data_IF_632596615049
#
_entry.id   IF_632596615049
#
_cell.length_a   1.000
_cell.length_b   1.000
_cell.length_c   1.000
_cell.angle_alpha   90.00
_cell.angle_beta   90.00
_cell.angle_gamma   90.00
#
_symmetry.space_group_name_H-M   'P 1'
#
loop_
_entity.id
_entity.type
_entity.pdbx_description
1 polymer ?
#
# COMPACT_ATOMS: atom_id res chain seq x y z
N UNK A 1 8.73 19.35 30.86
CA UNK A 1 7.77 18.47 29.83
C UNK A 1 8.42 19.05 28.26
N UNK A 2 9.20 18.04 28.19
CA UNK A 2 9.53 18.03 26.75
C UNK A 2 7.99 17.76 25.53
N UNK A 3 7.62 17.64 25.33
CA UNK A 3 6.57 17.93 23.93
C UNK A 3 6.73 17.56 23.10
N UNK A 4 5.88 16.22 22.95
CA UNK A 4 5.80 15.15 22.35
C UNK A 4 5.10 15.31 21.31
N UNK A 5 5.17 16.00 20.36
CA UNK A 5 3.85 16.42 19.66
C UNK A 5 4.67 16.43 17.93
N UNK A 6 5.90 16.57 17.75
CA UNK A 6 6.46 16.75 16.40
C UNK A 6 6.09 15.62 15.26
N UNK A 7 5.81 14.64 16.06
CA UNK A 7 5.37 13.13 15.22
C UNK A 7 4.00 13.28 15.25
N UNK A 8 3.65 14.07 15.90
CA UNK A 8 2.11 14.23 15.49
C UNK A 8 1.46 14.66 14.37
N UNK A 9 2.03 15.91 13.80
CA UNK A 9 1.86 16.35 12.82
C UNK A 9 2.32 15.40 11.01
N UNK A 10 3.44 15.02 10.91
CA UNK A 10 3.74 13.91 10.45
C UNK A 10 2.80 12.86 9.78
N UNK A 11 2.39 12.37 11.53
CA UNK A 11 1.09 10.78 10.57
C UNK A 11 0.04 11.37 10.32
N UNK A 12 -0.33 12.89 10.53
CA UNK A 12 -1.90 13.55 10.64
C UNK A 12 -1.87 14.22 8.92
N UNK A 13 -0.58 14.26 8.52
CA UNK A 13 -0.41 14.34 7.00
C UNK A 13 -0.24 13.03 6.23
N UNK A 14 0.49 11.88 6.26
CA UNK A 14 -0.13 10.64 6.22
C UNK A 14 -1.50 10.30 6.12
N UNK A 15 -2.18 10.37 7.15
CA UNK A 15 -3.28 10.15 7.25
C UNK A 15 -4.70 10.55 6.96
N UNK A 16 -3.97 11.68 5.89
CA UNK A 16 -4.91 12.11 4.86
C UNK A 16 -5.82 11.13 3.65
N UNK A 17 -6.28 11.51 3.63
CA UNK A 17 -7.51 10.49 2.34
C UNK A 17 -6.41 10.76 0.98
N UNK A 18 -5.85 11.65 0.43
CA UNK A 18 -5.61 11.27 -0.42
C UNK A 18 -4.15 10.59 -0.41
N UNK A 19 -3.06 10.52 0.65
CA UNK A 19 -2.17 10.18 1.36
C UNK A 19 -2.07 8.68 1.61
N UNK A 20 -2.80 8.42 2.43
CA UNK A 20 -3.20 7.32 2.90
C UNK A 20 -3.63 6.24 1.44
N UNK A 21 -4.34 7.02 0.72
CA UNK A 21 -4.79 6.19 -1.03
C UNK A 21 -3.73 5.61 -1.56
N UNK A 22 -3.07 6.91 -1.74
CA UNK A 22 -1.81 6.38 -2.70
C UNK A 22 -0.63 5.71 -2.14
N UNK A 23 -0.59 5.45 -0.83
CA UNK A 23 0.16 4.48 -0.14
C UNK A 23 -0.32 2.92 -0.09
N UNK A 24 -1.84 3.02 -0.03
CA UNK A 24 -2.39 1.69 0.00
C UNK A 24 -2.47 1.26 -1.29
N UNK A 25 -2.79 2.07 -2.12
CA UNK A 25 -2.65 1.90 -3.52
C UNK A 25 -1.21 1.28 -4.25
N UNK A 26 -0.35 1.75 -3.74
CA UNK A 26 1.15 1.75 -4.30
C UNK A 26 1.36 0.19 -3.74
N UNK A 27 0.82 -0.08 -2.42
CA UNK A 27 1.47 -1.50 -1.69
C UNK A 27 0.46 -2.97 -2.55
N UNK A 28 -0.65 -2.33 -2.73
CA UNK A 28 -1.37 -2.78 -3.96
C UNK A 28 -1.34 -3.50 -4.95
N UNK A 29 -1.03 -2.34 -5.78
CA UNK A 29 -0.26 -2.44 -6.87
C UNK A 29 1.18 -3.36 -7.46
N UNK A 30 1.93 -3.21 -6.10
CA UNK A 30 3.38 -3.84 -5.81
C UNK A 30 3.11 -5.44 -5.65
N UNK A 31 1.65 -5.52 -4.91
CA UNK A 31 1.79 -6.93 -4.80
C UNK A 31 0.70 -7.94 -6.26
N UNK A 32 -0.11 -6.87 -6.67
CA UNK A 32 -0.35 -7.42 -8.26
C UNK A 32 0.67 -7.57 -9.26
N UNK A 33 1.63 -6.64 -9.62
CA UNK A 33 2.73 -6.79 -10.02
C UNK A 33 4.00 -7.61 -10.14
N UNK A 34 4.01 -7.57 -8.58
CA UNK A 34 4.65 -9.00 -8.36
C UNK A 34 4.18 -10.47 -8.18
N UNK A 35 2.99 -10.84 -7.92
CA UNK A 35 2.38 -11.80 -8.06
C UNK A 35 2.25 -12.07 -9.42
N UNK A 36 1.84 -10.98 -10.48
CA UNK A 36 1.71 -11.16 -12.21
C UNK A 36 3.02 -11.26 -12.78
N UNK A 37 4.49 -11.36 -11.62
CA UNK A 37 5.75 -11.24 -12.42
C UNK A 37 5.82 -12.92 -11.62
N UNK A 38 5.53 -13.51 -11.15
CA UNK A 38 6.06 -14.91 -10.73
C UNK A 38 4.87 -15.82 -11.32
N UNK A 39 3.58 -15.40 -11.14
CA UNK A 39 2.73 -16.57 -11.99
C UNK A 39 2.10 -15.64 -13.32
N UNK A 40 2.90 -15.66 -14.45
CA UNK A 40 2.17 -15.07 -15.24
C UNK A 40 1.19 -16.11 -15.74
N UNK A 41 0.04 -15.54 -16.56
CA UNK A 41 -0.52 -16.22 -17.46
C UNK A 41 -1.57 -16.85 -16.97
N UNK A 42 -2.52 -16.60 -15.41
CA UNK A 42 -3.26 -16.87 -15.16
C UNK A 42 -4.88 -16.57 -15.28
N UNK A 43 -5.20 -16.57 -16.68
CA UNK A 43 -6.41 -16.96 -17.24
C UNK A 43 -7.56 -17.41 -16.61
N UNK A 44 -7.08 -18.39 -16.08
CA UNK A 44 -8.26 -19.16 -15.31
C UNK A 44 -7.31 -20.10 -14.07
N UNK A 45 -8.19 -20.50 -12.89
CA UNK A 45 -7.63 -21.12 -11.83
C UNK A 45 -7.36 -22.52 -12.93
N UNK A 46 -5.99 -23.26 -12.43
CA UNK A 46 -6.00 -24.68 -13.01
C UNK A 46 -7.15 -25.58 -11.95
N UNK A 47 -8.00 -26.28 -12.89
CA UNK A 47 -8.88 -27.32 -12.22
C UNK A 47 -7.95 -28.62 -11.79
N UNK A 48 -8.27 -29.52 -10.88
CA UNK A 48 -7.66 -30.55 -10.09
C UNK A 48 -7.39 -31.69 -11.78
#
# INVERSE_FOLDING_TARGET
MADKNDQSYLIKFISTAPVAATIWLTITAGILIEFNRFFPDLLFHPLP
#
